data_IF_152276121728
#
_entry.id   IF_152276121728
#
_cell.length_a   1.000
_cell.length_b   1.000
_cell.length_c   1.000
_cell.angle_alpha   90.00
_cell.angle_beta   90.00
_cell.angle_gamma   90.00
#
_symmetry.space_group_name_H-M   'P 1'
#
loop_
_entity.id
_entity.type
_entity.pdbx_description
1 polymer ?
#
# COMPACT_ATOMS: atom_id res chain seq x y z
N UNK A 1 -3.66 -22.12 -22.28
CA UNK A 1 -2.88 -21.17 -21.56
C UNK A 1 -4.08 -20.22 -20.93
N UNK A 2 -3.89 -20.52 -19.32
CA UNK A 2 -4.68 -19.83 -18.54
C UNK A 2 -4.89 -18.47 -18.44
N UNK A 3 -5.76 -17.69 -18.68
CA UNK A 3 -5.93 -16.67 -19.21
C UNK A 3 -5.68 -15.57 -17.30
N UNK A 4 -4.62 -14.30 -17.27
CA UNK A 4 -4.28 -14.00 -16.42
C UNK A 4 -5.47 -12.22 -16.32
N UNK A 5 -5.94 -12.24 -15.26
CA UNK A 5 -7.23 -11.15 -15.10
C UNK A 5 -6.54 -9.87 -14.17
N UNK A 6 -6.71 -8.81 -14.82
CA UNK A 6 -6.08 -7.50 -14.45
C UNK A 6 -6.80 -7.41 -12.59
N UNK A 7 -6.33 -6.81 -12.08
CA UNK A 7 -6.35 -6.10 -10.38
C UNK A 7 -8.03 -5.65 -10.53
N UNK A 8 -8.33 -4.80 -11.70
CA UNK A 8 -9.91 -4.58 -11.08
C UNK A 8 -10.92 -5.20 -11.81
N UNK A 9 -10.30 -6.84 -11.95
CA UNK A 9 -11.38 -7.44 -12.51
C UNK A 9 -12.08 -9.00 -11.55
N UNK A 10 -11.92 -8.48 -10.23
CA UNK A 10 -12.44 -8.91 -9.07
C UNK A 10 -13.08 -8.53 -8.23
N UNK A 11 -14.45 -8.71 -7.36
CA UNK A 11 -15.23 -8.26 -6.88
C UNK A 11 -16.07 -8.98 -6.02
N UNK A 12 -16.64 -8.67 -5.08
CA UNK A 12 -17.58 -9.23 -4.13
C UNK A 12 -19.16 -8.70 -4.04
N UNK A 13 -19.35 -8.12 -5.25
CA UNK A 13 -20.06 -7.40 -5.73
C UNK A 13 -20.23 -8.41 -7.70
N UNK A 14 -21.30 -8.43 -7.81
CA UNK A 14 -22.05 -9.20 -9.18
C UNK A 14 -21.65 -7.88 -10.60
N UNK A 15 -22.00 -6.56 -9.61
CA UNK A 15 -21.99 -5.46 -10.28
C UNK A 15 -21.05 -4.66 -10.20
N UNK A 16 -19.75 -4.70 -11.39
CA UNK A 16 -18.79 -4.46 -11.49
C UNK A 16 -18.83 -2.46 -11.96
N UNK A 17 -18.47 -1.69 -10.61
CA UNK A 17 -18.34 -0.16 -10.77
C UNK A 17 -16.50 0.71 -11.55
N UNK A 18 -16.97 1.53 -11.50
CA UNK A 18 -15.11 2.33 -11.51
C UNK A 18 -14.47 1.74 -10.32
N UNK A 19 -13.44 1.37 -11.10
CA UNK A 19 -12.29 0.81 -9.46
C UNK A 19 -11.44 2.28 -8.91
N UNK A 20 -11.56 1.57 -7.74
CA UNK A 20 -10.79 2.95 -7.22
C UNK A 20 -9.37 2.93 -6.63
N UNK A 21 -8.46 3.97 -7.42
CA UNK A 21 -7.28 4.01 -6.92
C UNK A 21 -6.45 4.75 -5.55
N UNK A 22 -6.42 3.55 -5.40
CA UNK A 22 -5.56 4.44 -3.82
C UNK A 22 -4.15 3.54 -3.14
N UNK A 23 -3.69 3.87 -2.52
CA UNK A 23 -2.45 3.00 -1.54
C UNK A 23 -2.74 1.88 -0.69
N UNK A 24 -1.73 1.08 -0.82
CA UNK A 24 -2.31 -0.14 -0.27
C UNK A 24 -1.92 0.21 1.70
N UNK A 25 -1.22 0.81 1.82
CA UNK A 25 -0.51 1.96 2.84
C UNK A 25 -0.97 2.65 3.25
N UNK A 26 -2.24 3.13 3.85
CA UNK A 26 -2.29 4.58 3.73
C UNK A 26 -1.75 5.43 4.73
N UNK A 27 -1.12 4.82 5.96
CA UNK A 27 -0.42 5.19 6.71
C UNK A 27 1.20 5.15 6.36
N UNK A 28 2.19 5.70 5.99
CA UNK A 28 3.62 5.58 5.97
C UNK A 28 3.92 5.46 7.06
N UNK A 29 3.89 6.20 8.00
CA UNK A 29 4.47 6.39 9.77
C UNK A 29 4.40 4.64 10.46
N UNK A 30 3.29 4.14 10.00
CA UNK A 30 2.72 2.74 10.77
C UNK A 30 3.86 2.07 11.11
N UNK A 31 3.77 1.47 12.36
CA UNK A 31 5.24 0.44 12.61
C UNK A 31 5.31 -0.86 11.57
N UNK A 32 4.17 -0.55 11.03
CA UNK A 32 4.60 -2.06 10.10
C UNK A 32 5.62 -1.33 8.86
N UNK A 33 5.08 -0.15 8.28
CA UNK A 33 5.97 0.58 7.13
C UNK A 33 7.27 1.24 7.92
N UNK A 34 7.33 1.22 8.94
CA UNK A 34 9.04 1.22 9.98
C UNK A 34 9.71 0.14 9.81
N UNK A 35 9.03 -1.13 9.67
CA UNK A 35 9.90 -2.49 10.06
C UNK A 35 10.20 -2.60 8.39
N UNK A 36 8.79 -2.65 7.48
CA UNK A 36 9.44 -2.59 5.77
C UNK A 36 10.40 -1.76 5.36
N UNK A 37 10.83 -0.57 6.01
CA UNK A 37 11.68 0.04 5.40
C UNK A 37 12.84 -0.26 5.80
N UNK A 38 13.43 -0.64 7.35
CA UNK A 38 14.19 -1.19 7.84
C UNK A 38 14.99 -2.20 7.06
N UNK A 39 13.81 -3.48 6.85
CA UNK A 39 14.33 -4.46 6.05
C UNK A 39 14.39 -4.42 4.38
N UNK A 40 14.29 -3.54 4.14
CA UNK A 40 14.33 -3.26 2.27
C UNK A 40 15.23 -2.46 2.17
N UNK A 41 16.05 -1.49 3.29
CA UNK A 41 17.00 -1.02 2.81
C UNK A 41 16.51 0.42 2.16
N UNK A 42 15.44 0.84 2.80
CA UNK A 42 14.95 2.52 1.88
C UNK A 42 15.53 3.37 3.19
N UNK A 43 15.60 4.77 2.65
CA UNK A 43 16.15 5.77 3.33
C UNK A 43 14.55 6.19 4.10
N UNK A 44 15.44 6.84 4.85
CA UNK A 44 13.98 8.06 5.47
C UNK A 44 13.34 8.91 4.74
N UNK A 45 12.04 8.92 4.39
CA UNK A 45 11.38 9.68 3.71
C UNK A 45 11.15 9.03 2.06
N UNK A 46 11.54 8.00 1.94
CA UNK A 46 11.73 7.12 0.97
C UNK A 46 10.27 6.44 0.85
N UNK A 47 9.53 5.75 1.61
CA UNK A 47 8.45 5.45 2.01
C UNK A 47 7.32 6.16 1.48
N UNK A 48 7.16 7.26 2.20
CA UNK A 48 6.29 8.05 0.82
C UNK A 48 5.94 8.29 -0.21
N UNK A 49 7.12 8.65 -1.09
CA UNK A 49 7.63 8.51 -2.36
C UNK A 49 6.98 7.17 -2.86
N UNK A 50 7.30 6.25 -2.30
CA UNK A 50 7.18 4.57 -2.73
C UNK A 50 5.84 4.77 -3.26
N UNK A 51 5.12 4.93 -2.21
CA UNK A 51 3.25 4.75 -1.68
C UNK A 51 2.82 5.50 -2.28
N UNK A 52 3.54 7.02 -2.35
CA UNK A 52 2.33 8.06 -3.47
C UNK A 52 2.94 8.06 -4.87
N UNK A 53 3.84 6.82 -5.42
CA UNK A 53 4.36 6.60 -6.97
C UNK A 53 3.52 5.61 -6.84
N UNK A 54 3.23 5.10 -8.93
CA UNK A 54 2.29 4.08 -9.34
C UNK A 54 2.29 2.36 -8.80
N UNK A 55 3.91 2.19 -8.06
CA UNK A 55 4.18 1.46 -7.11
C UNK A 55 3.61 0.96 -5.86
N UNK A 56 3.12 2.43 -5.30
CA UNK A 56 2.43 2.16 -4.22
C UNK A 56 0.68 1.84 -4.06
N UNK A 57 0.38 1.91 -4.89
CA UNK A 57 -0.97 2.41 -5.56
C UNK A 57 -1.48 0.69 -6.36
N UNK A 58 -3.04 0.77 -6.28
CA UNK A 58 -3.97 -0.46 -6.91
C UNK A 58 -4.99 0.32 -7.25
N UNK A 59 -5.82 -0.37 -8.36
CA UNK A 59 -6.99 -0.15 -8.65
C UNK A 59 -7.99 -1.34 -8.55
N UNK A 60 -8.60 -1.15 -7.78
CA UNK A 60 -9.43 -2.53 -7.53
C UNK A 60 -10.75 -1.85 -6.75
N UNK A 61 -11.91 -3.03 -7.54
CA UNK A 61 -13.57 -2.83 -7.15
C UNK A 61 -13.63 -1.94 -5.47
N UNK A 62 -14.46 -1.42 -5.28
CA UNK A 62 -14.73 -0.84 -3.72
C UNK A 62 -14.80 -1.93 -3.14
N UNK A 63 -15.45 -3.20 -3.08
CA UNK A 63 -16.06 -3.92 -2.66
C UNK A 63 -14.52 -5.30 -2.35
N UNK A 64 -13.61 -5.26 -3.08
CA UNK A 64 -12.56 -5.83 -2.65
C UNK A 64 -11.47 -5.03 -1.85
N UNK A 65 -11.29 -3.48 -2.08
CA UNK A 65 -10.75 -2.42 -1.24
C UNK A 65 -11.17 -2.94 0.24
N UNK A 66 -12.77 -2.71 0.37
CA UNK A 66 -13.03 -3.19 1.38
C UNK A 66 -12.81 -4.31 2.38
N UNK A 67 -12.54 -5.39 1.52
CA UNK A 67 -12.21 -6.91 2.22
C UNK A 67 -10.59 -6.84 1.97
N UNK A 68 -10.02 -5.67 1.72
CA UNK A 68 -8.59 -5.88 1.93
C UNK A 68 -8.16 -5.40 3.32
N UNK A 69 -9.35 -4.05 3.20
CA UNK A 69 -9.15 -3.16 4.91
C UNK A 69 -9.09 -3.85 6.08
N UNK A 70 -10.12 -4.87 5.98
CA UNK A 70 -10.67 -5.71 6.71
C UNK A 70 -10.05 -6.89 7.40
N UNK A 71 -8.96 -7.36 6.04
CA UNK A 71 -8.19 -8.33 6.15
C UNK A 71 -8.91 -9.93 5.52
N UNK A 72 -9.98 -9.76 5.02
CA UNK A 72 -10.76 -10.37 4.50
C UNK A 72 -10.17 -11.18 2.74
N UNK A 73 -9.46 -10.76 2.31
CA UNK A 73 -8.96 -11.55 1.28
C UNK A 73 -7.50 -10.45 0.87
N UNK A 74 -6.90 -11.26 0.24
CA UNK A 74 -4.66 -10.94 -0.14
C UNK A 74 -4.55 -11.46 -1.42
N UNK A 75 -3.63 -10.66 -2.24
CA UNK A 75 -3.28 -11.07 -3.52
C UNK A 75 -1.45 -11.99 -3.19
N UNK A 76 -1.66 -13.30 -3.05
CA UNK A 76 -0.49 -13.53 -2.92
C UNK A 76 0.92 -13.79 -3.94
N UNK A 77 1.99 -12.78 -3.50
CA UNK A 77 3.25 -13.18 -4.70
C UNK A 77 3.61 -14.39 -4.71
N UNK A 78 3.96 -14.82 -6.07
CA UNK A 78 4.87 -16.26 -6.16
C UNK A 78 5.87 -16.24 -5.24
N UNK A 79 6.01 -17.47 -4.90
CA UNK A 79 7.07 -17.98 -3.72
C UNK A 79 8.66 -17.54 -3.75
N UNK A 80 9.24 -17.87 -4.95
CA UNK A 80 10.16 -16.89 -5.48
C UNK A 80 10.66 -15.44 -4.61
N UNK A 81 9.54 -14.71 -4.82
CA UNK A 81 9.56 -13.23 -4.54
C UNK A 81 9.79 -13.06 -2.63
N UNK A 82 8.56 -13.90 -2.64
CA UNK A 82 8.91 -14.13 -0.83
C UNK A 82 10.45 -14.94 -0.57
N UNK A 83 10.96 -15.79 -1.07
CA UNK A 83 12.41 -16.39 -0.85
C UNK A 83 13.09 -15.14 -0.87
N UNK A 84 13.29 -14.17 -2.35
CA UNK A 84 13.80 -13.08 -2.45
C UNK A 84 13.85 -12.16 -1.12
N UNK A 85 13.01 -11.74 -0.88
CA UNK A 85 12.57 -10.79 0.28
C UNK A 85 12.81 -11.99 1.48
N UNK A 86 12.57 -12.59 1.82
CA UNK A 86 13.86 -12.99 3.51
C UNK A 86 15.29 -12.66 3.22
N UNK A 87 15.81 -13.38 1.92
CA UNK A 87 17.35 -12.87 2.22
C UNK A 87 17.52 -11.47 2.37
N UNK A 88 16.73 -10.81 1.47
CA UNK A 88 17.02 -9.62 1.85
C UNK A 88 17.01 -8.66 3.00
N UNK A 89 15.92 -9.71 3.58
CA UNK A 89 15.62 -8.95 5.32
C UNK A 89 16.73 -9.03 5.73
N UNK A 90 17.24 -10.90 6.00
CA UNK A 90 18.35 -11.14 6.47
C UNK A 90 19.59 -10.07 6.73
N UNK A 91 19.61 -9.85 5.40
CA UNK A 91 20.88 -8.95 5.09
C UNK A 91 20.85 -7.90 5.43
N UNK A 92 19.65 -7.19 5.27
CA UNK A 92 19.84 -5.64 5.44
C UNK A 92 19.55 -5.50 7.41
N UNK A 93 19.17 -6.81 8.30
CA UNK A 93 18.97 -6.56 9.70
C UNK A 93 20.40 -6.99 10.18
N UNK A 94 21.58 -7.43 9.11
CA UNK A 94 22.83 -7.76 9.82
C UNK A 94 23.64 -6.46 9.58
N UNK A 95 23.28 -5.13 8.72
CA UNK A 95 24.04 -4.08 8.18
C UNK A 95 23.55 -2.94 8.94
N UNK A 96 24.72 -1.60 8.61
CA UNK A 96 24.44 -0.65 9.09
C UNK A 96 23.41 -0.12 7.63
N UNK A 97 22.86 0.90 7.90
CA UNK A 97 22.14 1.33 6.88
C UNK A 97 22.56 1.80 5.68
N UNK A 98 23.39 2.22 5.85
CA UNK A 98 24.29 2.53 4.44
C UNK A 98 25.07 1.16 3.45
N UNK A 99 25.09 0.18 4.33
CA UNK A 99 25.20 -1.15 4.07
C UNK A 99 24.59 -2.16 3.10
N UNK A 100 23.38 -1.70 3.78
CA UNK A 100 22.05 -2.23 3.13
C UNK A 100 21.85 -2.34 1.94
N UNK A 101 21.03 -3.31 1.22
CA UNK A 101 20.83 -3.68 -0.05
C UNK A 101 19.23 -3.34 -0.20
N UNK A 102 18.90 -2.49 -1.21
CA UNK A 102 18.09 -2.13 -1.76
C UNK A 102 16.72 -3.04 -2.10
N UNK A 103 15.70 -2.60 -2.24
CA UNK A 103 15.00 -3.88 -2.87
C UNK A 103 14.49 -3.75 -4.28
N UNK A 104 15.30 -4.63 -4.93
CA UNK A 104 15.36 -4.42 -6.75
C UNK A 104 13.66 -4.60 -6.72
N UNK A 105 13.66 -4.02 -7.88
CA UNK A 105 12.04 -3.98 -8.63
C UNK A 105 11.78 -5.00 -9.33
N UNK A 106 11.30 -6.06 -9.26
CA UNK A 106 11.11 -7.14 -10.32
C UNK A 106 9.99 -6.21 -11.03
N UNK A 107 9.80 -5.84 -12.19
CA UNK A 107 8.32 -5.75 -13.35
C UNK A 107 7.21 -6.26 -12.50
N UNK A 108 6.56 -5.63 -11.75
CA UNK A 108 5.21 -6.13 -11.51
C UNK A 108 4.10 -6.71 -12.07
N UNK A 109 4.38 -5.94 -13.34
CA UNK A 109 3.42 -6.61 -15.09
C UNK A 109 3.81 -8.14 -15.27
N UNK A 110 4.88 -8.61 -14.57
CA UNK A 110 6.05 -9.72 -15.86
C UNK A 110 5.23 -10.90 -14.21
N UNK A 111 4.47 -10.18 -12.89
CA UNK A 111 3.99 -11.70 -12.10
C UNK A 111 2.46 -12.02 -12.46
N UNK A 112 2.11 -12.94 -11.83
CA UNK A 112 0.96 -13.39 -11.86
C UNK A 112 0.94 -13.92 -9.84
N UNK A 113 -0.55 -13.37 -9.51
CA UNK A 113 -0.41 -13.27 -8.30
C UNK A 113 -2.04 -14.04 -7.70
N UNK A 114 -2.07 -15.22 -6.86
CA UNK A 114 -3.16 -16.11 -6.46
C UNK A 114 -4.11 -14.73 -5.67
N UNK A 115 -4.97 -14.71 -5.34
CA UNK A 115 -5.87 -14.06 -4.89
C UNK A 115 -6.69 -15.21 -3.69
N UNK A 116 -6.68 -15.05 -2.22
CA UNK A 116 -7.21 -16.02 -1.12
C UNK A 116 -7.98 -14.98 -0.17
N UNK A 117 -9.09 -15.80 -0.14
CA UNK A 117 -10.44 -15.58 0.75
C UNK A 117 -9.77 -15.98 2.16
N UNK A 118 -10.46 -15.41 3.20
CA UNK A 118 -10.64 -15.84 4.82
C UNK A 118 -12.03 -16.37 4.60
N UNK A 119 -11.42 -17.22 5.93
CA UNK A 119 -12.96 -17.68 6.47
C UNK A 119 -14.12 -17.06 6.40
N UNK A 120 -13.94 -15.76 6.95
CA UNK A 120 -14.54 -14.89 6.66
C UNK A 120 -15.80 -14.44 5.72
N UNK A 121 -15.40 -14.82 4.88
CA UNK A 121 -15.44 -15.22 3.05
C UNK A 121 -16.42 -16.30 3.24
N UNK A 122 -16.87 -16.83 4.03
CA UNK A 122 -17.41 -18.07 3.81
C UNK A 122 -18.86 -18.35 3.58
N UNK A 123 -19.31 -18.63 2.80
CA UNK A 123 -20.78 -18.79 1.59
C UNK A 123 -20.71 -16.98 1.20
N UNK A 124 -19.95 -15.96 1.21
CA UNK A 124 -19.87 -15.34 0.10
C UNK A 124 -19.38 -15.65 -1.05
N UNK A 125 -20.17 -15.23 -2.44
CA UNK A 125 -19.35 -15.07 -3.85
C UNK A 125 -18.63 -14.18 -3.81
N UNK A 126 -17.23 -14.42 -4.89
CA UNK A 126 -16.51 -13.69 -5.11
C UNK A 126 -16.67 -13.77 -6.68
N UNK A 127 -17.05 -12.62 -7.58
CA UNK A 127 -17.03 -12.51 -8.47
C UNK A 127 -15.99 -12.22 -9.64
N UNK A 128 -15.79 -12.99 -10.61
CA UNK A 128 -15.01 -12.33 -11.53
C UNK A 128 -15.06 -11.36 -13.00
N UNK A 129 -14.35 -10.91 -13.66
CA UNK A 129 -14.74 -10.79 -15.11
C UNK A 129 -14.27 -10.53 -15.93
N UNK A 130 -14.05 -11.59 -16.81
CA UNK A 130 -13.76 -11.99 -17.84
C UNK A 130 -13.09 -10.82 -18.89
N UNK A 131 -11.43 -10.33 -18.83
CA UNK A 131 -10.62 -9.04 -19.47
C UNK A 131 -11.49 -8.99 -20.58
N UNK A 132 -11.72 -9.84 -21.65
CA UNK A 132 -11.96 -9.51 -22.76
C UNK A 132 -13.45 -9.63 -23.03
N UNK A 133 -14.21 -10.70 -22.52
CA UNK A 133 -15.22 -11.20 -23.18
C UNK A 133 -16.76 -10.34 -21.86
N UNK A 134 -16.05 -9.37 -20.80
CA UNK A 134 -16.52 -9.12 -19.65
C UNK A 134 -17.63 -10.21 -19.07
N UNK A 135 -17.56 -11.40 -19.59
CA UNK A 135 -18.40 -12.57 -18.80
C UNK A 135 -18.15 -12.46 -17.46
N UNK A 136 -19.13 -12.18 -16.47
CA UNK A 136 -18.90 -12.14 -15.10
C UNK A 136 -18.76 -14.13 -14.58
N UNK A 137 -18.08 -14.48 -14.33
CA UNK A 137 -17.81 -15.87 -13.32
C UNK A 137 -18.37 -15.69 -11.84
N UNK A 138 -19.36 -16.43 -11.36
CA UNK A 138 -19.25 -16.58 -10.01
C UNK A 138 -18.32 -17.96 -9.43
N UNK A 139 -17.50 -17.38 -8.56
CA UNK A 139 -16.76 -18.78 -7.31
C UNK A 139 -16.91 -18.93 -6.21
N UNK A 140 -17.56 -19.74 -5.56
CA UNK A 140 -17.86 -20.54 -4.19
C UNK A 140 -16.75 -20.60 -3.40
N UNK A 141 -17.04 -20.60 -1.86
CA UNK A 141 -15.86 -21.07 -1.35
C UNK A 141 -15.92 -22.77 -1.56
N UNK A 142 -14.08 -23.46 -1.31
CA UNK A 142 -13.30 -22.64 -0.99
C UNK A 142 -12.46 -22.13 -1.98
N UNK A 143 -13.23 -21.67 -2.98
CA UNK A 143 -12.53 -20.59 -4.33
C UNK A 143 -11.53 -20.88 -4.70
N UNK A 144 -11.33 -22.29 -5.38
CA UNK A 144 -9.85 -22.99 -5.53
C UNK A 144 -10.39 -22.83 -7.15
N UNK A 145 -11.26 -22.34 -7.79
CA UNK A 145 -11.21 -21.84 -9.09
C UNK A 145 -11.07 -20.63 -9.41
N UNK A 146 -10.23 -19.67 -8.54
CA UNK A 146 -9.91 -18.08 -8.97
C UNK A 146 -8.79 -18.12 -9.90
N UNK A 147 -9.25 -17.27 -10.60
CA UNK A 147 -8.01 -17.08 -11.71
C UNK A 147 -6.79 -16.31 -11.24
N UNK A 148 -5.38 -16.32 -12.24
CA UNK A 148 -4.55 -15.26 -11.16
C UNK A 148 -4.53 -13.80 -12.12
N UNK A 149 -4.20 -13.30 -11.23
CA UNK A 149 -4.10 -12.04 -11.18
C UNK A 149 -3.04 -11.26 -11.82
N UNK A 150 -2.94 -10.58 -12.71
CA UNK A 150 -2.01 -9.19 -12.83
C UNK A 150 -2.05 -8.09 -12.46
N UNK A 151 -0.75 -7.64 -11.29
CA UNK A 151 -0.99 -6.51 -10.54
C UNK A 151 -0.19 -5.71 -10.83
N UNK A 152 -0.37 -4.68 -11.48
CA UNK A 152 0.47 -3.80 -13.08
C UNK A 152 1.13 -2.84 -12.04
N UNK A 153 0.40 -2.10 -10.64
CA UNK A 153 0.92 -0.55 -10.41
C UNK A 153 1.82 -1.35 -9.21
N UNK A 154 1.18 -1.93 -8.06
CA UNK A 154 1.67 -2.30 -6.63
C UNK A 154 2.90 -3.14 -7.11
N UNK A 155 4.07 -2.52 -6.05
CA UNK A 155 5.16 -3.50 -5.35
C UNK A 155 5.26 -4.45 -4.78
N UNK A 156 5.18 -5.50 -5.57
CA UNK A 156 4.90 -7.18 -4.60
C UNK A 156 6.06 -7.46 -3.50
N UNK A 157 6.82 -6.33 -3.17
CA UNK A 157 7.40 -6.24 -1.65
C UNK A 157 6.36 -5.73 -0.75
N UNK A 158 5.93 -4.83 -1.43
CA UNK A 158 4.61 -4.72 -0.30
C UNK A 158 3.23 -5.01 -0.31
N UNK A 159 2.72 -6.13 -1.21
CA UNK A 159 2.29 -7.47 -1.61
C UNK A 159 2.53 -8.23 -0.40
N UNK A 160 3.69 -8.74 -0.48
CA UNK A 160 4.03 -9.67 0.48
C UNK A 160 3.81 -9.02 1.75
N UNK A 161 4.13 -7.67 2.38
CA UNK A 161 3.73 -7.54 3.68
C UNK A 161 2.22 -7.34 3.83
N UNK A 162 1.42 -6.99 2.59
CA UNK A 162 0.11 -7.45 2.75
C UNK A 162 -0.58 -8.54 3.28
N UNK A 163 -0.08 -9.70 2.73
CA UNK A 163 -0.07 -11.19 2.23
C UNK A 163 -0.04 -11.57 3.91
N UNK A 164 1.01 -11.11 4.32
CA UNK A 164 1.69 -10.97 6.45
C UNK A 164 0.62 -10.80 6.91
N UNK A 165 0.21 -9.63 6.78
CA UNK A 165 -0.92 -9.16 7.57
C UNK A 165 -2.21 -10.17 7.26
N UNK A 166 -2.69 -10.52 6.52
CA UNK A 166 -3.54 -11.25 5.94
C UNK A 166 -3.37 -12.97 6.59
N UNK A 167 -1.94 -13.39 6.16
CA UNK A 167 -1.95 -15.04 7.07
C UNK A 167 -2.31 -14.37 8.64
N UNK A 168 -1.13 -13.63 9.23
CA UNK A 168 -1.37 -13.35 10.71
C UNK A 168 -3.07 -13.56 11.15
N UNK A 169 -3.81 -12.43 10.49
CA UNK A 169 -4.86 -11.94 11.07
C UNK A 169 -5.63 -13.83 10.83
N UNK A 170 -5.78 -14.75 9.96
CA UNK A 170 -6.34 -15.66 9.55
C UNK A 170 -5.88 -16.71 10.05
N UNK A 171 -5.09 -16.90 10.57
CA UNK A 171 -4.70 -18.00 11.48
C UNK A 171 -4.44 -19.05 10.17
N UNK A 172 -3.17 -18.66 9.29
CA UNK A 172 -3.44 -19.75 8.06
C UNK A 172 -1.78 -19.81 8.09
N UNK A 173 -0.92 -19.33 8.81
CA UNK A 173 0.74 -19.64 8.78
C UNK A 173 0.92 -21.19 8.86
N UNK A 174 0.50 -21.98 9.05
CA UNK A 174 0.47 -23.29 8.64
C UNK A 174 0.81 -23.78 7.63
N UNK A 175 -0.15 -23.18 6.89
CA UNK A 175 -0.76 -23.03 5.35
C UNK A 175 -0.03 -22.82 4.19
N UNK A 176 0.79 -21.06 4.78
CA UNK A 176 1.62 -20.45 4.20
C UNK A 176 2.98 -20.02 4.99
N UNK A 177 3.98 -21.35 5.15
CA UNK A 177 4.98 -21.48 5.57
C UNK A 177 6.10 -20.06 5.19
N UNK A 178 6.15 -19.89 4.28
CA UNK A 178 7.15 -18.98 3.22
C UNK A 178 6.50 -17.10 3.72
N UNK A 179 5.22 -16.87 4.30
CA UNK A 179 4.47 -16.26 4.52
C UNK A 179 4.77 -15.70 6.35
N UNK A 180 4.71 -16.97 6.72
CA UNK A 180 5.14 -16.35 8.34
C UNK A 180 6.50 -16.72 8.45
N UNK A 181 7.33 -17.39 8.06
CA UNK A 181 9.16 -16.77 7.76
C UNK A 181 9.83 -15.78 7.48
N UNK A 182 8.65 -14.91 6.52
CA UNK A 182 8.80 -13.28 6.27
C UNK A 182 8.19 -12.72 7.51
N UNK A 183 7.08 -13.12 8.16
CA UNK A 183 6.46 -12.79 9.53
C UNK A 183 8.25 -12.25 10.65
N UNK A 184 8.70 -13.54 10.42
CA UNK A 184 9.67 -13.60 11.67
C UNK A 184 10.64 -12.73 11.56
N UNK A 185 11.33 -13.05 10.15
CA UNK A 185 12.40 -12.09 9.98
C UNK A 185 12.50 -10.35 9.82
N UNK A 186 10.90 -10.16 9.35
CA UNK A 186 10.43 -8.81 9.81
C UNK A 186 10.23 -8.31 10.85
N UNK A 187 10.58 -9.08 11.84
CA UNK A 187 9.84 -8.91 13.50
C UNK A 187 10.41 -8.61 14.38
N UNK A 188 12.48 -8.58 13.63
CA UNK A 188 13.17 -8.22 14.73
C UNK A 188 14.01 -7.08 14.97
N UNK A 189 13.44 -5.86 14.76
CA UNK A 189 14.15 -4.69 14.80
C UNK A 189 13.54 -3.45 13.75
N UNK A 190 13.12 -2.40 14.52
CA UNK A 190 13.18 -0.87 13.68
C UNK A 190 14.43 -0.66 13.94
N UNK A 191 15.46 0.10 12.49
CA UNK A 191 16.17 1.19 12.48
C UNK A 191 15.68 2.01 13.56
N UNK A 192 16.59 2.98 14.67
CA UNK A 192 15.94 4.13 15.06
C UNK A 192 15.84 5.44 14.63
N UNK A 193 16.65 5.63 13.10
CA UNK A 193 16.61 6.59 12.41
C UNK A 193 14.85 6.54 11.47
N UNK A 194 13.91 5.45 12.10
CA UNK A 194 12.74 5.45 11.36
C UNK A 194 11.57 5.67 12.41
N UNK A 195 12.12 5.44 13.92
CA UNK A 195 12.12 5.56 15.04
C UNK A 195 11.15 6.88 15.29
N UNK A 196 12.47 8.19 14.97
CA UNK A 196 12.11 9.49 15.26
C UNK A 196 10.70 9.50 14.79
N UNK A 197 10.27 10.63 16.15
CA UNK A 197 8.69 11.39 15.60
C UNK A 197 9.32 12.81 14.92
N UNK A 198 8.93 13.08 13.55
CA UNK A 198 8.95 14.28 13.09
C UNK A 198 8.35 15.48 14.07
N UNK A 199 7.58 15.20 14.88
CA UNK A 199 7.52 16.29 15.63
C UNK A 199 8.11 16.15 17.41
N UNK A 200 9.47 15.87 17.37
CA UNK A 200 11.04 15.58 18.55
C UNK A 200 11.21 17.01 17.86
N UNK A 201 11.12 17.81 18.27
CA UNK A 201 11.91 18.82 17.88
C UNK A 201 13.12 18.32 19.02
N UNK A 202 14.56 18.69 18.15
CA UNK A 202 15.97 18.39 19.03
C UNK A 202 16.04 19.45 19.80
N UNK A 203 15.33 19.07 21.43
CA UNK A 203 15.97 20.10 22.20
C UNK A 203 17.59 20.45 22.38
N UNK A 204 17.81 21.30 21.69
CA UNK A 204 18.79 21.33 21.50
C UNK A 204 19.91 22.16 22.83
N UNK A 205 19.40 21.56 24.04
CA UNK A 205 20.12 21.97 25.28
C UNK A 205 20.97 21.39 25.98
N UNK A 206 21.52 20.29 25.25
CA UNK A 206 22.54 19.25 26.23
C UNK A 206 24.11 19.41 24.59
N UNK A 207 24.20 20.09 24.57
CA UNK A 207 25.50 20.15 23.35
C UNK A 207 25.78 21.76 24.28
N UNK A 208 25.98 21.25 25.41
CA UNK A 208 26.61 22.88 25.71
C UNK A 208 28.17 22.49 26.66
N UNK A 209 28.42 21.06 26.38
CA UNK A 209 29.45 20.76 27.81
C UNK A 209 31.15 20.99 26.54
N UNK A 210 31.99 21.48 26.87
CA UNK A 210 33.18 21.57 26.84
C UNK A 210 33.56 21.37 25.31
N UNK A 211 34.14 23.30 24.53
CA UNK A 211 34.78 23.49 23.81
C UNK A 211 36.43 23.85 24.72
N UNK A 212 37.06 23.31 25.09
CA UNK A 212 38.45 23.72 25.40
C UNK A 212 38.73 24.54 24.33
N UNK A 213 39.14 25.73 25.23
CA UNK A 213 39.98 26.96 23.82
C UNK A 213 41.51 26.40 23.43
N UNK A 214 41.46 26.07 22.42
CA UNK A 214 42.80 25.87 21.86
C UNK A 214 43.70 26.98 21.31
N UNK A 215 44.28 27.75 21.77
CA UNK A 215 45.25 28.53 21.10
C UNK A 215 46.07 28.55 19.54
N UNK A 216 44.66 29.40 19.10
CA UNK A 216 45.45 29.72 17.63
C UNK A 216 46.37 30.45 17.21
N UNK A 217 48.09 30.35 16.88
CA UNK A 217 48.88 30.96 16.61
C UNK A 217 48.30 31.44 15.26
N UNK A 218 48.19 32.67 15.32
CA UNK A 218 48.30 33.41 14.11
C UNK A 218 49.49 33.55 13.03
N UNK A 219 49.58 32.86 12.12
CA UNK A 219 50.26 32.71 11.43
C UNK A 219 49.32 34.00 10.28
N UNK A 220 50.17 35.84 10.10
CA UNK A 220 49.91 36.18 9.21
C UNK A 220 50.59 36.13 7.73
N UNK A 221 49.48 35.82 6.51
CA UNK A 221 49.78 36.53 5.23
C UNK A 221 49.56 36.81 4.65
N UNK A 222 50.08 38.22 3.84
CA UNK A 222 49.97 39.19 3.04
C UNK A 222 48.88 38.51 1.51
N UNK A 223 48.03 38.90 1.60
CA UNK A 223 46.90 38.68 0.28
C UNK A 223 46.60 39.91 -0.41
N UNK A 224 47.46 40.13 -1.12
CA UNK A 224 47.41 41.45 -2.05
C UNK A 224 46.71 41.24 -3.09
N UNK A 225 45.36 41.66 -3.86
CA UNK A 225 45.10 42.14 -4.93
C UNK A 225 44.69 40.60 -6.03
N UNK A 226 43.56 40.53 -6.50
CA UNK A 226 43.13 41.24 -7.69
C UNK A 226 41.24 41.43 -8.07
N UNK A 227 40.87 42.52 -8.59
CA UNK A 227 39.90 43.35 -8.59
C UNK A 227 39.59 42.36 -10.08
N UNK A 228 38.20 42.93 -10.07
CA UNK A 228 37.42 43.32 -11.87
C UNK A 228 36.73 41.62 -12.09
N UNK A 229 35.54 41.61 -12.64
CA UNK A 229 34.70 42.45 -13.52
C UNK A 229 33.50 42.20 -13.96
N UNK A 230 32.88 43.08 -13.59
CA UNK A 230 31.43 43.39 -13.98
C UNK A 230 31.03 42.98 -15.41
N UNK A 231 30.02 42.25 -15.58
CA UNK A 231 29.45 42.29 -17.01
C UNK A 231 27.48 42.34 -16.61
N UNK A 232 27.22 43.16 -16.94
CA UNK A 232 25.65 43.57 -17.21
C UNK A 232 24.88 42.89 -18.46
N UNK A 233 24.31 42.03 -18.28
CA UNK A 233 22.84 41.92 -19.10
C UNK A 233 21.70 42.40 -18.68
N UNK A 234 21.45 43.13 -19.91
CA UNK A 234 19.86 43.70 -20.10
C UNK A 234 18.68 42.51 -20.75
N UNK A 235 17.52 42.04 -19.87
CA UNK A 235 16.83 41.63 -20.48
C UNK A 235 15.16 42.72 -20.75
N UNK A 236 15.03 42.91 -21.84
CA UNK A 236 13.89 43.97 -22.00
C UNK A 236 12.45 42.82 -21.80
N UNK A 237 11.48 43.06 -20.82
CA UNK A 237 10.54 42.73 -20.52
C UNK A 237 9.46 41.97 -21.61
N UNK A 238 8.69 41.06 -20.84
CA UNK A 238 6.98 40.61 -21.75
C UNK A 238 6.17 40.50 -20.52
N UNK A 239 5.49 41.03 -20.81
CA UNK A 239 3.94 41.31 -19.96
C UNK A 239 2.62 40.02 -19.70
N UNK A 240 2.46 39.47 -18.99
CA UNK A 240 1.73 38.43 -18.82
C UNK A 240 -0.08 38.89 -19.25
N UNK A 241 -1.01 38.18 -20.22
CA UNK A 241 -1.98 39.03 -20.16
C UNK A 241 -3.05 38.64 -19.17
N UNK A 242 -4.33 39.27 -18.67
CA UNK A 242 -5.40 38.80 -18.23
C UNK A 242 -5.98 37.92 -17.52
N UNK A 243 -6.02 37.71 -16.18
CA UNK A 243 -6.35 36.61 -15.40
C UNK A 243 -8.00 36.95 -15.17
N UNK A 244 -8.88 35.93 -16.03
CA UNK A 244 -9.94 36.35 -15.96
C UNK A 244 -10.98 35.59 -14.51
N UNK A 245 -11.74 36.77 -14.01
CA UNK A 245 -12.14 36.03 -12.78
C UNK A 245 -13.73 35.28 -12.54
N UNK A 246 -13.69 34.58 -12.63
CA UNK A 246 -15.20 33.13 -12.27
C UNK A 246 -15.72 33.87 -11.03
N UNK A 247 -17.40 33.98 -10.99
CA UNK A 247 -17.65 34.52 -9.92
C UNK A 247 -17.77 33.09 -8.57
N UNK A 248 -17.27 33.43 -7.45
CA UNK A 248 -18.12 32.65 -6.19
C UNK A 248 -19.70 32.65 -6.10
N UNK A 249 -19.80 31.21 -6.00
CA UNK A 249 -21.14 31.20 -5.57
C UNK A 249 -21.07 31.17 -3.58
N UNK A 250 -22.39 31.70 -3.41
CA UNK A 250 -22.20 31.13 -1.79
C UNK A 250 -23.00 30.26 -0.96
N UNK A 251 -22.14 29.03 -0.67
CA UNK A 251 -22.64 28.38 0.24
C UNK A 251 -22.27 28.92 2.07
N UNK A 252 -23.95 29.52 2.19
CA UNK A 252 -24.12 29.61 3.97
C UNK A 252 -24.77 27.72 3.86
N UNK A 253 -24.60 27.37 5.08
CA UNK A 253 -23.93 27.50 6.60
C UNK A 253 -24.39 26.34 7.66
N UNK A 254 -23.59 26.22 8.69
CA UNK A 254 -23.59 25.31 9.78
C UNK A 254 -24.00 24.03 9.69
N UNK A 255 -23.44 22.72 10.67
CA UNK A 255 -23.05 23.45 12.33
C UNK A 255 -21.97 22.38 12.40
N UNK A 256 -21.31 22.70 13.29
CA UNK A 256 -20.71 22.08 14.46
C UNK A 256 -21.47 20.99 14.95
N UNK A 257 -20.75 19.64 16.12
CA UNK A 257 -20.79 19.20 16.33
C UNK A 257 -19.78 18.21 16.63
N UNK A 258 -18.70 18.19 17.64
CA UNK A 258 -18.05 16.55 18.19
C UNK A 258 -19.30 16.29 18.65
N UNK A 259 -19.04 14.94 19.65
CA UNK A 259 -18.21 14.64 20.43
C UNK A 259 -17.77 12.99 20.17
N UNK A 260 -17.03 12.45 21.56
CA UNK A 260 -16.50 11.34 21.44
C UNK A 260 -17.51 10.33 21.90
N UNK A 261 -16.43 8.39 21.16
CA UNK A 261 -16.45 7.43 22.46
C UNK A 261 -17.83 7.02 22.24
N UNK A 262 -17.35 5.63 21.54
CA UNK A 262 -18.07 5.02 21.58
C UNK A 262 -19.63 4.27 21.17
N UNK A 263 -19.81 3.12 20.03
CA UNK A 263 -20.32 2.26 19.66
C UNK A 263 -19.71 0.99 18.93
N UNK A 264 -19.38 -0.37 19.31
CA UNK A 264 -19.70 -1.59 18.52
C UNK A 264 -21.03 -1.68 18.62
N UNK A 265 -22.06 -1.58 17.58
CA UNK A 265 -22.73 -3.02 17.21
C UNK A 265 -23.50 -2.35 16.12
N UNK A 266 -24.04 -3.45 15.87
CA UNK A 266 -25.64 -3.68 14.69
C UNK A 266 -25.31 -3.50 13.29
N UNK A 267 -24.80 -3.87 13.16
CA UNK A 267 -25.17 -4.46 10.81
C UNK A 267 -25.67 -5.90 11.01
N UNK A 268 -27.24 -6.22 11.69
CA UNK A 268 -27.70 -7.12 10.95
C UNK A 268 -28.52 -7.34 10.41
N UNK A 269 -28.81 -8.15 9.64
CA UNK A 269 -29.69 -8.96 8.52
C UNK A 269 -29.91 -7.78 7.41
N UNK A 270 -29.14 -8.74 6.28
CA UNK A 270 -29.65 -8.25 4.55
C UNK A 270 -29.74 -10.19 4.73
N UNK A 271 -30.98 -10.15 4.27
CA UNK A 271 -31.93 -11.50 4.05
C UNK A 271 -31.76 -11.97 2.97
N UNK A 272 -31.18 -13.18 2.42
CA UNK A 272 -30.77 -13.22 1.02
C UNK A 272 -32.77 -14.25 0.49
N UNK A 273 -32.89 -13.66 -0.29
CA UNK A 273 -34.41 -14.49 -0.59
C UNK A 273 -33.78 -15.81 -1.14
N UNK A 274 -34.79 -16.43 -0.79
CA UNK A 274 -35.17 -17.83 -1.34
C UNK A 274 -35.62 -17.77 -2.34
N UNK A 275 -34.90 -18.41 -3.58
CA UNK A 275 -35.55 -18.02 -4.96
C UNK A 275 -36.43 -19.65 -4.83
N UNK A 276 -37.91 -19.33 -4.98
CA UNK A 276 -39.12 -20.42 -4.85
C UNK A 276 -39.03 -21.21 -6.39
N UNK A 277 -38.37 -22.41 -6.78
CA UNK A 277 -38.82 -23.07 -6.97
C UNK A 277 -40.35 -23.91 -7.35
N UNK A 278 -41.03 -23.63 -8.46
CA UNK A 278 -42.40 -24.10 -8.83
C UNK A 278 -41.75 -25.28 -9.48
N UNK A 279 -41.97 -26.50 -9.01
CA UNK A 279 -42.53 -27.69 -9.73
C UNK A 279 -43.74 -27.60 -10.00
N UNK A 280 -44.01 -27.88 -11.32
CA UNK A 280 -45.39 -28.23 -11.53
C UNK A 280 -44.94 -29.38 -12.17
N UNK A 281 -45.83 -30.30 -10.96
CA UNK A 281 -46.09 -31.92 -12.10
C UNK A 281 -47.38 -31.96 -12.04
N UNK A 282 -47.64 -32.51 -13.60
CA UNK A 282 -48.90 -32.38 -13.79
C UNK A 282 -48.85 -33.66 -14.44
N UNK A 283 -49.64 -34.12 -13.11
CA UNK A 283 -50.30 -35.46 -13.29
C UNK A 283 -51.24 -35.33 -14.57
N UNK A 284 -51.26 -36.56 -15.33
CA UNK A 284 -51.47 -37.44 -16.72
C UNK A 284 -52.12 -38.39 -15.89
N UNK A 285 -53.78 -38.91 -15.54
CA UNK A 285 -54.19 -40.28 -15.71
C UNK A 285 -55.49 -40.01 -16.82
N UNK A 286 -55.54 -41.61 -16.73
CA UNK A 286 -57.06 -41.82 -17.79
C UNK A 286 -56.34 -42.44 -19.36
N UNK A 287 -56.71 -43.31 -19.63
CA UNK A 287 -57.54 -44.25 -19.42
C UNK A 287 -56.94 -45.72 -19.67
#
# INVERSE_FOLDING_TARGET
MNEVYPEDCISLSRDFVQPLHRSIFPNPSGPVMKRYCTATGLFPGEIERLLESPFGTMSLQPSIWRAIDLGNIAFMPPDYVMRSLIELYDYNYAHSLHNRRRVDIPNPSALVYAALGSSWLEGAPIFTRHPRTCVVTTHLPPYTTLPYFSLRTIHPSLLAVRARLFVSKSDLSAVYPLVDDLALHSGRHVDPVFQRNPNTIPSSRAEAETLQPVPRKRKFVDSLALQAKRRNIVIMGRSPPAHSQRPRIPLAGTDILTPNDGLLSIIRGRTYYPRSAKNGVVTAKTA
#
